data_IF_961249018926
#
_entry.id   IF_961249018926
#
_cell.length_a   1.000
_cell.length_b   1.000
_cell.length_c   1.000
_cell.angle_alpha   90.00
_cell.angle_beta   90.00
_cell.angle_gamma   90.00
#
_symmetry.space_group_name_H-M   'P 1'
#
loop_
_entity.id
_entity.type
_entity.pdbx_description
1 polymer ?
#
# COMPACT_ATOMS: atom_id res chain seq x y z
N UNK A 1 14.58 -2.81 1.36
CA UNK A 1 13.85 -3.23 2.74
C UNK A 1 13.54 -4.18 3.29
N UNK A 2 13.74 -4.80 4.52
CA UNK A 2 13.23 -6.18 4.46
C UNK A 2 12.06 -6.52 6.04
N UNK A 3 11.04 -7.34 5.59
CA UNK A 3 10.22 -7.09 6.16
C UNK A 3 10.15 -8.48 6.82
N UNK A 4 9.73 -8.76 8.12
CA UNK A 4 10.11 -10.25 8.25
C UNK A 4 8.96 -11.04 8.17
N UNK A 5 8.07 -10.42 8.44
CA UNK A 5 6.12 -11.77 8.47
C UNK A 5 6.28 -11.39 7.24
N UNK A 6 5.81 -12.70 6.77
CA UNK A 6 5.42 -12.84 5.35
C UNK A 6 4.04 -12.64 5.26
N UNK A 7 3.06 -12.62 6.44
CA UNK A 7 1.88 -12.46 6.74
C UNK A 7 1.49 -11.26 6.66
N UNK A 8 2.43 -10.32 6.77
CA UNK A 8 2.09 -8.77 7.49
C UNK A 8 1.22 -8.43 6.28
N UNK A 9 0.56 -7.65 7.08
CA UNK A 9 -0.58 -6.77 6.17
C UNK A 9 -0.58 -5.22 5.57
N UNK A 10 -0.16 -5.53 4.19
CA UNK A 10 1.04 -4.41 3.10
C UNK A 10 -0.31 -3.64 2.15
N UNK A 11 -0.72 -2.16 2.55
CA UNK A 11 -1.16 -1.67 1.35
C UNK A 11 -0.34 -0.90 0.89
N UNK A 12 -0.33 -1.10 -0.76
CA UNK A 12 -0.01 0.03 -1.98
C UNK A 12 -0.71 0.63 -2.83
N UNK A 13 -0.69 2.05 -1.85
CA UNK A 13 -1.36 3.04 -2.80
C UNK A 13 -0.59 3.26 -4.46
N UNK A 14 -1.17 3.46 -5.02
CA UNK A 14 -0.75 3.54 -6.32
C UNK A 14 -0.92 2.49 -7.11
N UNK A 15 -1.39 1.59 -6.90
CA UNK A 15 -1.26 -0.10 -7.32
C UNK A 15 -1.13 -0.09 -8.75
N UNK A 16 -1.56 0.68 -9.18
CA UNK A 16 -2.39 0.72 -10.62
C UNK A 16 -1.27 1.53 -11.91
N UNK A 17 -0.54 2.34 -10.97
CA UNK A 17 0.83 2.74 -11.72
C UNK A 17 2.17 2.01 -11.94
N UNK A 18 2.73 2.67 -12.64
CA UNK A 18 3.83 1.48 -12.82
C UNK A 18 4.98 1.54 -11.78
N UNK A 19 5.09 2.30 -10.34
CA UNK A 19 6.02 2.05 -9.47
C UNK A 19 4.98 0.83 -8.69
N UNK A 20 3.51 1.22 -8.32
CA UNK A 20 3.13 1.00 -7.43
C UNK A 20 3.02 -0.80 -8.14
N UNK A 21 2.68 -0.58 -8.79
CA UNK A 21 2.34 -2.28 -9.70
C UNK A 21 3.83 -3.27 -9.50
N UNK A 22 4.73 -2.31 -9.37
CA UNK A 22 6.01 -3.14 -9.65
C UNK A 22 6.22 -3.35 -8.06
N UNK A 23 5.95 -2.42 -7.39
CA UNK A 23 5.80 -2.56 -5.49
C UNK A 23 5.00 -4.02 -5.64
N UNK A 24 3.68 -4.43 -5.74
CA UNK A 24 3.08 -5.37 -5.54
C UNK A 24 3.58 -6.56 -6.41
N UNK A 25 4.17 -6.77 -7.79
CA UNK A 25 5.00 -7.59 -8.12
C UNK A 25 6.10 -7.91 -7.24
N UNK A 26 6.63 -7.45 -6.95
CA UNK A 26 8.03 -7.62 -5.82
C UNK A 26 7.56 -8.44 -4.31
N UNK A 27 6.79 -7.67 -3.97
CA UNK A 27 6.27 -8.11 -2.96
C UNK A 27 5.65 -9.42 -2.79
N UNK A 28 4.44 -9.76 -4.23
CA UNK A 28 4.41 -11.39 -4.03
C UNK A 28 5.44 -12.38 -4.45
N UNK A 29 6.52 -12.15 -5.24
CA UNK A 29 7.64 -12.56 -5.47
C UNK A 29 8.10 -13.36 -4.30
N UNK A 30 8.66 -12.34 -3.20
CA UNK A 30 9.10 -12.57 -1.93
C UNK A 30 8.11 -12.78 -0.75
N UNK A 31 6.94 -13.64 -1.32
CA UNK A 31 5.92 -14.59 -0.51
C UNK A 31 5.20 -13.72 0.64
N UNK A 32 4.97 -12.61 0.44
CA UNK A 32 3.96 -11.59 1.19
C UNK A 32 2.25 -12.13 -0.34
N UNK A 33 1.69 -12.60 1.10
CA UNK A 33 0.48 -12.70 0.01
C UNK A 33 -0.80 -11.98 0.88
N UNK A 34 -0.37 -11.30 1.91
CA UNK A 34 -2.13 -10.63 2.64
C UNK A 34 -1.25 -8.83 2.16
N UNK A 35 -1.94 -8.35 0.62
CA UNK A 35 -1.58 -7.12 0.30
C UNK A 35 -2.77 -6.55 0.16
N UNK A 36 -2.85 -5.44 0.11
CA UNK A 36 -4.00 -4.83 -0.11
C UNK A 36 -4.04 -3.11 -1.10
N UNK A 37 -4.65 -3.54 -1.75
CA UNK A 37 -4.89 -2.14 -2.54
C UNK A 37 -6.24 -1.74 -3.10
N UNK A 38 -6.22 -0.57 -2.84
CA UNK A 38 -7.76 0.38 -2.74
C UNK A 38 -7.58 0.82 -4.84
N UNK A 39 -7.96 1.31 -5.23
CA UNK A 39 -8.45 2.26 -6.71
C UNK A 39 -8.54 3.82 -5.72
N UNK A 40 -8.24 4.69 -6.52
CA UNK A 40 -8.96 5.89 -5.78
C UNK A 40 -10.18 6.42 -6.35
N UNK A 41 -11.14 5.43 -6.65
CA UNK A 41 -12.25 5.13 -6.95
C UNK A 41 -12.53 5.13 -5.55
N UNK A 42 -12.01 4.33 -5.17
CA UNK A 42 -12.53 3.19 -3.74
C UNK A 42 -11.97 3.82 -2.17
N UNK A 43 -10.92 4.24 -2.21
CA UNK A 43 -9.84 5.61 -1.56
C UNK A 43 -9.46 6.65 -1.78
N UNK A 44 -9.43 7.27 -1.59
CA UNK A 44 -8.94 9.06 -1.92
C UNK A 44 -8.48 9.52 -0.87
N UNK A 45 -6.95 9.27 -1.12
CA UNK A 45 -6.13 9.34 0.17
C UNK A 45 -6.31 11.13 0.27
N UNK A 46 -6.78 12.08 -0.37
CA UNK A 46 -6.97 13.66 0.29
C UNK A 46 -7.85 13.52 0.82
N UNK A 47 -9.03 12.94 1.12
CA UNK A 47 -9.86 12.84 1.97
C UNK A 47 -9.31 11.72 3.47
N UNK A 48 -8.71 13.08 4.04
CA UNK A 48 -8.36 12.32 5.41
C UNK A 48 -8.93 11.56 6.31
N UNK A 49 -10.12 12.06 6.59
CA UNK A 49 -11.33 10.82 7.43
C UNK A 49 -11.29 9.63 6.56
N UNK A 50 -11.71 9.65 5.39
CA UNK A 50 -11.60 8.16 4.98
C UNK A 50 -10.25 7.15 5.14
N UNK A 51 -9.23 7.48 4.81
CA UNK A 51 -7.76 7.35 4.90
C UNK A 51 -7.85 6.76 6.08
N UNK A 52 -7.93 7.73 7.06
CA UNK A 52 -7.89 7.01 8.51
C UNK A 52 -8.46 6.03 9.27
N UNK A 53 -9.74 6.55 8.92
CA UNK A 53 -10.93 4.60 9.21
C UNK A 53 -10.69 3.72 8.20
N UNK A 54 -9.85 4.01 7.10
CA UNK A 54 -8.96 2.87 6.37
C UNK A 54 -8.31 1.96 6.77
N UNK A 55 -7.14 2.90 7.30
CA UNK A 55 -6.13 2.53 8.33
C UNK A 55 -6.70 1.55 9.44
N UNK A 56 -7.88 2.10 10.33
CA UNK A 56 -7.81 1.69 11.52
C UNK A 56 -8.43 0.47 11.35
N UNK A 57 -9.40 0.61 10.37
CA UNK A 57 -10.20 -1.61 10.38
C UNK A 57 -9.24 -1.88 9.35
N UNK A 58 -8.32 -1.83 8.71
CA UNK A 58 -7.61 -2.80 7.68
C UNK A 58 -6.35 -2.87 9.34
N UNK A 59 -6.11 -2.40 9.84
CA UNK A 59 -5.13 -2.28 10.82
C UNK A 59 -3.55 -3.00 9.88
N UNK A 60 -3.05 -1.82 9.14
CA UNK A 60 -1.88 -2.63 8.19
C UNK A 60 -0.50 -2.32 9.00
N UNK A 61 0.45 -2.98 8.61
CA UNK A 61 1.47 -3.23 9.27
C UNK A 61 2.41 -2.11 8.38
N UNK A 62 2.36 -2.07 7.19
CA UNK A 62 2.85 -1.37 6.19
C UNK A 62 3.00 -0.45 5.43
N UNK A 63 3.06 0.57 4.58
CA UNK A 63 1.94 1.34 3.96
C UNK A 63 3.58 1.75 2.61
N UNK A 64 2.89 1.59 1.58
CA UNK A 64 3.74 1.70 0.42
C UNK A 64 3.11 2.83 -0.41
N UNK A 65 3.28 4.30 -0.44
CA UNK A 65 2.99 5.19 -1.43
C UNK A 65 3.18 5.53 -2.29
N UNK A 66 3.03 4.72 -3.00
CA UNK A 66 3.44 5.30 -4.59
C UNK A 66 2.92 6.08 -5.56
N UNK A 67 2.05 6.57 -5.12
CA UNK A 67 0.82 7.50 -6.06
C UNK A 67 1.91 8.87 -6.56
N UNK A 68 1.56 9.28 -7.64
CA UNK A 68 2.29 9.98 -8.57
C UNK A 68 2.54 11.34 -8.12
N UNK A 69 1.29 11.70 -7.33
CA UNK A 69 1.61 12.80 -6.83
C UNK A 69 2.71 13.41 -5.91
N UNK A 70 3.02 12.36 -5.15
CA UNK A 70 3.59 12.51 -3.79
C UNK A 70 5.33 12.51 -4.05
N UNK A 71 6.36 11.82 -4.78
CA UNK A 71 7.52 12.24 -5.61
C UNK A 71 8.32 11.16 -4.41
N UNK A 72 8.02 9.61 -4.06
CA UNK A 72 8.93 9.03 -3.49
C UNK A 72 7.37 7.86 -2.75
N UNK A 73 8.48 6.89 -2.10
CA UNK A 73 8.05 6.05 -1.23
C UNK A 73 8.26 6.29 -0.11
N UNK A 74 6.62 5.87 0.56
CA UNK A 74 6.58 6.23 2.01
C UNK A 74 6.87 4.74 2.44
N UNK A 75 7.05 3.98 3.49
CA UNK A 75 7.31 2.99 4.26
C UNK A 75 7.00 3.19 6.04
N UNK A 76 5.60 2.62 6.42
CA UNK A 76 5.70 2.69 7.67
C UNK A 76 6.25 1.12 8.30
#
# INVERSE_FOLDING_TARGET
MKMKEKGAKIYVAGHRGLVGSAIVRKLKEEGYTNIVTRTHSELDLTDQRATREFFEKERLDYVFLAAAKVGGILAN
#
